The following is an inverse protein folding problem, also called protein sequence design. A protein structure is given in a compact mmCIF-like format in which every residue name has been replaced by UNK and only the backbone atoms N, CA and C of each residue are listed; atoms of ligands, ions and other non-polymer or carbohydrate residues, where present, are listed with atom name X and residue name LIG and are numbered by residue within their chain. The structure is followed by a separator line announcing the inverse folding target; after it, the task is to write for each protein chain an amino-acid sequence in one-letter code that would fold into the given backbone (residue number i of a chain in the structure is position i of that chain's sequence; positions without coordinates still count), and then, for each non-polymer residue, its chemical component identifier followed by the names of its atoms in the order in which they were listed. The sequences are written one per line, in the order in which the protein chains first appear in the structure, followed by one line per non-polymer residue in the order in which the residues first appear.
data_IF_639937826740
#
_entry.id   IF_639937826740
#
_cell.length_a   1.000
_cell.length_b   1.000
_cell.length_c   1.000
_cell.angle_alpha   90.00
_cell.angle_beta   90.00
_cell.angle_gamma   90.00
#
_symmetry.space_group_name_H-M   'P 1'
#
loop_
_entity.id
_entity.type
_entity.pdbx_description
1 polymer ?
#
# COMPACT_ATOMS: atom_id res chain seq x y z
N UNK A 1 10.05 -0.91 19.13
CA UNK A 1 10.44 -0.83 17.76
C UNK A 1 9.65 -0.82 16.59
N UNK A 2 8.75 -0.21 15.88
CA UNK A 2 7.39 -0.49 15.25
C UNK A 2 7.94 -0.93 13.97
N UNK A 3 8.21 -2.25 13.37
CA UNK A 3 8.76 -2.06 12.30
C UNK A 3 7.29 -2.10 11.70
N UNK A 4 7.43 -0.52 10.51
CA UNK A 4 5.84 -0.93 9.75
C UNK A 4 6.73 -1.48 8.76
N UNK A 5 5.87 -2.56 8.65
CA UNK A 5 6.30 -3.58 7.40
C UNK A 5 5.42 -3.20 6.41
N UNK A 6 5.45 -2.38 5.61
CA UNK A 6 5.25 -1.43 4.96
C UNK A 6 5.55 -2.37 2.81
N UNK A 7 4.41 -3.35 3.08
CA UNK A 7 4.47 -3.99 1.91
C UNK A 7 4.35 -3.55 0.43
N UNK A 8 5.89 -3.58 -0.23
CA UNK A 8 5.86 -2.52 -1.41
C UNK A 8 4.82 -2.61 -2.71
N UNK A 9 4.30 -1.75 -3.25
CA UNK A 9 3.30 -1.90 -4.31
C UNK A 9 3.47 -2.70 -5.51
N UNK A 10 4.95 -3.07 -5.68
CA UNK A 10 5.20 -4.68 -6.40
C UNK A 10 4.20 -5.57 -5.83
N UNK A 11 4.70 -6.16 -4.33
CA UNK A 11 4.55 -6.64 -3.60
C UNK A 11 3.01 -7.17 -3.55
N UNK A 12 2.39 -6.21 -3.38
CA UNK A 12 0.69 -6.11 -3.78
C UNK A 12 0.36 -6.04 -4.77
N UNK A 13 0.89 -5.88 -5.78
CA UNK A 13 0.42 -6.60 -7.40
C UNK A 13 0.17 -8.17 -7.91
N UNK A 14 2.24 -8.36 -7.31
CA UNK A 14 2.37 -9.51 -7.31
C UNK A 14 1.23 -10.74 -6.33
N UNK A 15 0.85 -10.37 -5.25
CA UNK A 15 -0.24 -11.25 -4.26
C UNK A 15 -1.43 -10.88 -4.73
N UNK A 16 -1.82 -9.72 -5.40
CA UNK A 16 -3.40 -9.74 -6.43
C UNK A 16 -3.38 -10.43 -7.86
N UNK A 17 -2.03 -10.84 -8.36
CA UNK A 17 -1.97 -11.85 -9.54
C UNK A 17 -1.78 -13.02 -9.46
N UNK A 18 -0.88 -13.31 -8.22
CA UNK A 18 -1.64 -15.05 -7.87
C UNK A 18 -2.83 -15.24 -7.44
N UNK A 19 -3.52 -14.74 -6.95
CA UNK A 19 -4.63 -14.60 -6.48
C UNK A 19 -5.75 -14.79 -7.54
N UNK A 20 -5.37 -13.99 -8.68
CA UNK A 20 -6.02 -14.03 -9.70
C UNK A 20 -6.02 -15.01 -10.87
N UNK A 21 -4.63 -15.32 -10.80
CA UNK A 21 -4.44 -16.60 -11.45
C UNK A 21 -4.90 -18.30 -10.57
N UNK A 22 -5.56 -17.78 -9.49
CA UNK A 22 -5.25 -19.19 -8.52
C UNK A 22 -4.97 -19.81 -8.12
N UNK A 23 -3.32 -19.67 -8.36
CA UNK A 23 -2.03 -19.95 -7.96
C UNK A 23 -1.70 -20.39 -5.81
N UNK A 24 -2.82 -18.66 -5.68
CA UNK A 24 -2.32 -19.05 -3.97
C UNK A 24 -4.13 -18.56 -3.43
N UNK A 25 -4.33 -18.97 -2.04
CA UNK A 25 -5.11 -18.23 -1.44
C UNK A 25 -4.98 -17.14 -0.39
N UNK A 26 -5.94 -16.51 -0.37
CA UNK A 26 -5.92 -14.87 0.31
C UNK A 26 -5.27 -15.29 1.63
N UNK A 27 -5.14 -16.76 2.51
CA UNK A 27 -4.56 -17.12 3.46
C UNK A 27 -3.07 -17.36 3.27
N UNK A 28 -2.48 -18.00 2.39
CA UNK A 28 -1.35 -18.20 1.86
C UNK A 28 -0.60 -16.93 1.49
N UNK A 29 -1.22 -15.90 0.80
CA UNK A 29 -1.24 -14.71 0.49
C UNK A 29 -0.38 -13.92 1.90
N UNK A 30 -1.40 -13.98 2.70
CA UNK A 30 -1.24 -13.24 4.21
C UNK A 30 -0.24 -13.85 4.87
N UNK A 31 -0.39 -15.21 5.24
CA UNK A 31 1.28 -15.95 5.70
C UNK A 31 2.42 -15.26 5.01
N UNK A 32 2.58 -15.09 4.05
CA UNK A 32 3.76 -15.25 2.91
C UNK A 32 4.19 -13.40 2.97
N UNK A 33 3.22 -12.85 3.06
CA UNK A 33 3.37 -11.15 3.04
C UNK A 33 2.99 -10.18 4.59
N UNK A 34 2.73 -11.64 5.50
CA UNK A 34 2.56 -11.33 7.16
C UNK A 34 1.25 -9.97 6.82
N UNK A 35 0.43 -10.11 5.68
CA UNK A 35 -0.65 -8.93 6.18
C UNK A 35 -2.16 -9.70 6.48
N UNK A 36 -2.93 -9.21 7.02
CA UNK A 36 -4.01 -9.55 7.27
C UNK A 36 -4.88 -9.46 5.89
N UNK A 37 -6.11 -10.86 6.18
CA UNK A 37 -6.88 -11.15 5.22
C UNK A 37 -7.72 -9.95 4.13
N UNK A 38 -7.97 -8.96 5.60
CA UNK A 38 -8.72 -7.59 4.82
C UNK A 38 -7.84 -7.03 4.34
N UNK A 39 -6.52 -6.88 4.29
CA UNK A 39 -5.78 -5.68 3.22
C UNK A 39 -5.77 -6.10 2.04
N UNK A 40 -5.74 -7.67 1.74
CA UNK A 40 -5.40 -8.08 0.95
C UNK A 40 -6.72 -8.34 0.10
N UNK A 41 -8.16 -8.32 0.85
CA UNK A 41 -9.81 -8.09 -0.16
C UNK A 41 -9.46 -6.29 -0.53
N UNK A 42 -8.67 -5.45 0.57
CA UNK A 42 -9.24 -4.15 0.25
C UNK A 42 -7.99 -3.96 -1.76
N UNK A 43 -6.94 -4.42 -1.60
CA UNK A 43 -6.34 -4.64 -2.80
C UNK A 43 -7.10 -5.59 -3.97
N UNK A 44 -7.62 -5.90 -3.83
CA UNK A 44 -8.46 -6.96 -4.62
C UNK A 44 -9.31 -5.65 -5.40
N UNK A 45 -10.15 -5.39 -4.10
CA UNK A 45 -11.37 -4.16 -4.07
C UNK A 45 -10.47 -3.05 -5.45
N UNK A 46 -9.45 -2.69 -4.73
CA UNK A 46 -9.18 -1.24 -5.18
C UNK A 46 -8.64 -1.62 -7.12
N UNK A 47 -8.05 -2.81 -7.25
CA UNK A 47 -7.58 -3.30 -8.39
C UNK A 47 -8.72 -3.57 -9.23
N UNK A 48 -9.41 -3.87 -8.67
CA UNK A 48 -10.93 -4.12 -9.28
C UNK A 48 -11.18 -3.36 -10.34
N UNK A 49 -11.21 -1.66 -8.99
CA UNK A 49 -11.78 -0.51 -9.65
C UNK A 49 -11.17 0.03 -10.17
N UNK A 50 -10.22 0.27 -9.88
CA UNK A 50 -9.30 1.39 -10.80
C UNK A 50 -7.93 0.70 -11.37
N UNK A 51 -7.78 -0.77 -11.41
CA UNK A 51 -6.35 -1.03 -11.81
C UNK A 51 -5.17 -1.46 -10.68
N UNK A 52 -3.89 -1.37 -11.33
CA UNK A 52 -2.85 -1.36 -10.45
C UNK A 52 -2.82 0.02 -10.23
N UNK A 53 -2.75 0.69 -10.86
CA UNK A 53 -2.46 2.17 -10.08
C UNK A 53 -3.40 2.50 -9.11
N UNK A 54 -4.43 1.83 -8.85
CA UNK A 54 -5.48 1.88 -7.26
C UNK A 54 -4.43 1.75 -6.45
N UNK A 55 -3.40 0.12 -6.51
CA UNK A 55 -2.42 -0.62 -5.26
C UNK A 55 -1.31 1.10 -5.10
N UNK A 56 -0.84 1.78 -6.11
CA UNK A 56 0.09 2.32 -6.15
C UNK A 56 -0.01 4.05 -5.11
N UNK A 57 -1.50 4.52 -5.12
CA UNK A 57 -2.08 5.67 -4.00
C UNK A 57 -2.08 4.73 -2.15
N UNK A 58 -1.76 3.91 -2.29
CA UNK A 58 -2.28 3.63 -0.57
C UNK A 58 -0.28 3.86 -0.27
N UNK A 59 0.51 3.72 -0.93
CA UNK A 59 1.98 4.11 -0.87
C UNK A 59 2.32 5.40 -0.25
N UNK A 60 1.52 6.28 -1.55
CA UNK A 60 1.88 7.61 -1.53
C UNK A 60 0.97 8.31 -0.21
N UNK A 61 -0.20 7.57 0.20
CA UNK A 61 -0.83 8.59 1.82
C UNK A 61 -0.25 7.89 2.96
N UNK A 62 1.02 7.00 2.78
CA UNK A 62 1.57 6.48 3.81
C UNK A 62 3.07 8.23 3.68
N UNK A 63 3.60 8.01 2.82
CA UNK A 63 4.58 9.55 2.69
C UNK A 63 4.19 10.61 2.90
N UNK A 64 2.62 10.95 2.93
CA UNK A 64 2.01 12.78 2.49
C UNK A 64 2.14 12.86 4.36
N UNK A 65 2.87 12.20 4.89
CA UNK A 65 3.19 12.58 6.38
C UNK A 65 4.64 13.03 6.95
N UNK A 66 5.37 13.01 5.78
CA UNK A 66 6.71 13.51 6.31
C UNK A 66 6.91 15.10 5.26
N UNK A 67 6.95 14.98 4.40
CA UNK A 67 7.10 15.77 3.45
C UNK A 67 6.87 17.37 3.07
N UNK A 68 5.34 17.62 3.73
CA UNK A 68 4.59 18.39 3.33
C UNK A 68 4.77 19.59 4.68
N UNK A 69 5.40 19.30 5.77
CA UNK A 69 5.74 19.82 7.06
C UNK A 69 6.95 21.26 6.80
N UNK A 70 7.79 20.67 5.80
CA UNK A 70 9.29 21.81 5.73
C UNK A 70 8.84 22.92 5.13
N UNK A 71 7.79 22.88 4.19
CA UNK A 71 7.41 24.03 3.08
C UNK A 71 6.65 25.35 4.09
N UNK A 72 5.89 25.05 4.75
CA UNK A 72 4.50 25.59 5.41
C UNK A 72 5.51 26.71 6.71
N UNK A 73 6.45 26.38 7.42
CA UNK A 73 7.04 26.39 8.22
C UNK A 73 8.55 27.67 7.47
N UNK A 74 8.83 27.34 6.65
CA UNK A 74 9.78 28.69 6.20
C UNK A 74 9.46 29.91 5.62
N UNK A 75 7.46 29.96 5.45
CA UNK A 75 7.11 30.60 4.27
C UNK A 75 6.82 32.04 5.75
N UNK A 76 6.48 31.42 6.94
CA UNK A 76 5.37 32.15 7.87
C UNK A 76 7.45 33.01 8.54
N UNK A 77 8.23 33.00 8.72
CA UNK A 77 10.00 33.92 9.26
C UNK A 77 9.73 34.37 7.88
N UNK A 78 9.33 34.97 6.58
CA UNK A 78 9.80 35.95 5.82
C UNK A 78 9.01 37.18 5.38
N UNK A 79 7.99 37.07 7.08
CA UNK A 79 6.97 38.49 6.71
C UNK A 79 7.13 39.25 8.02
#
# INVERSE_FOLDING_TARGET
MGSKFTVSYEERIDAVEKYLRNEYSMNDLSKQLKVANTSIRRWLARYQSLGPEGLQETSKNLSYSWELKETVVMDYLSG
#
